data_IF_734134203616
#
_entry.id   IF_734134203616
#
_cell.length_a   1.000
_cell.length_b   1.000
_cell.length_c   1.000
_cell.angle_alpha   90.00
_cell.angle_beta   90.00
_cell.angle_gamma   90.00
#
_symmetry.space_group_name_H-M   'P 1'
#
loop_
_entity.id
_entity.type
_entity.pdbx_description
1 polymer ?
#
# COMPACT_ATOMS: atom_id res chain seq x y z
N UNK A 1 -0.42 13.52 14.49
CA UNK A 1 -0.01 11.44 14.74
C UNK A 1 1.62 11.50 15.66
N UNK A 2 0.95 11.26 16.63
CA UNK A 2 2.45 11.42 18.25
C UNK A 2 3.33 9.98 16.93
N UNK A 3 3.12 9.47 17.07
CA UNK A 3 3.69 7.71 16.77
C UNK A 3 4.54 8.25 15.29
N UNK A 4 4.05 8.88 14.75
CA UNK A 4 4.19 9.17 12.88
C UNK A 4 5.53 10.22 13.03
N UNK A 5 5.45 10.85 14.04
CA UNK A 5 6.56 11.95 14.19
C UNK A 5 7.82 11.24 14.67
N UNK A 6 7.23 10.81 16.22
CA UNK A 6 8.10 10.02 17.01
C UNK A 6 9.00 8.50 15.91
N UNK A 7 8.53 8.35 14.95
CA UNK A 7 9.24 7.60 13.92
C UNK A 7 10.17 8.18 13.21
N UNK A 8 9.89 8.97 12.52
CA UNK A 8 10.43 10.40 11.56
C UNK A 8 12.31 10.53 12.45
N UNK A 9 11.25 10.88 13.75
CA UNK A 9 12.98 11.13 14.88
C UNK A 9 13.65 10.36 14.57
N UNK A 10 13.09 8.87 14.98
CA UNK A 10 14.05 7.95 15.50
C UNK A 10 14.78 7.27 14.37
N UNK A 11 14.02 7.66 12.80
CA UNK A 11 14.90 7.39 11.77
C UNK A 11 15.95 8.26 11.58
N UNK A 12 15.82 9.70 12.19
CA UNK A 12 16.70 10.65 12.23
C UNK A 12 18.26 10.85 13.01
N UNK A 13 17.90 10.15 14.43
CA UNK A 13 18.66 10.05 15.30
C UNK A 13 18.97 8.66 15.54
N UNK A 14 18.74 8.07 14.64
CA UNK A 14 19.35 6.09 14.39
C UNK A 14 19.42 5.38 13.72
N UNK A 15 19.37 6.34 12.73
CA UNK A 15 19.76 5.31 11.39
C UNK A 15 21.21 5.52 10.92
N UNK A 16 21.40 4.40 10.18
CA UNK A 16 22.37 4.61 9.45
C UNK A 16 22.30 4.54 8.22
N UNK A 17 23.44 5.39 7.62
CA UNK A 17 23.34 5.50 5.91
C UNK A 17 23.45 3.95 5.14
N UNK A 18 22.51 4.45 4.20
CA UNK A 18 22.65 3.22 2.88
C UNK A 18 22.05 3.60 1.72
N UNK A 19 23.00 3.10 0.97
CA UNK A 19 22.81 3.21 -0.72
C UNK A 19 21.53 2.43 -1.06
N UNK A 20 20.61 3.19 -2.06
CA UNK A 20 19.12 2.85 -2.49
C UNK A 20 19.40 1.81 -3.66
N UNK A 21 18.63 1.81 -4.68
CA UNK A 21 18.36 1.20 -5.99
C UNK A 21 18.52 2.67 -6.69
N UNK A 22 17.85 3.33 -6.50
CA UNK A 22 17.66 4.37 -7.21
C UNK A 22 18.62 5.64 -6.88
N UNK A 23 19.84 5.42 -6.27
CA UNK A 23 21.04 5.87 -6.50
C UNK A 23 21.21 7.29 -5.34
N UNK A 24 20.46 7.42 -4.75
CA UNK A 24 19.53 8.52 -3.64
C UNK A 24 20.39 8.38 -2.26
N UNK A 25 20.60 7.35 -1.79
CA UNK A 25 21.05 7.60 -0.35
C UNK A 25 19.48 7.82 1.12
N UNK A 26 19.82 7.19 2.10
CA UNK A 26 19.22 6.96 2.97
C UNK A 26 19.61 6.78 3.87
N UNK A 27 18.60 7.29 4.90
CA UNK A 27 19.16 6.74 6.90
C UNK A 27 18.04 5.93 7.02
N UNK A 28 18.34 4.74 7.39
CA UNK A 28 17.66 3.58 7.66
C UNK A 28 17.97 2.78 8.94
N UNK A 29 16.73 2.64 9.95
CA UNK A 29 16.39 1.51 10.51
C UNK A 29 16.14 0.54 10.36
N UNK A 30 15.85 -1.15 10.72
CA UNK A 30 15.51 -2.10 10.61
C UNK A 30 14.74 -2.68 12.01
N UNK A 31 13.16 -2.64 11.46
CA UNK A 31 12.53 -3.26 12.60
C UNK A 31 11.65 -1.68 13.54
N UNK A 32 10.58 -1.68 12.86
CA UNK A 32 9.77 -0.89 13.94
C UNK A 32 8.19 -0.79 13.32
N UNK A 33 7.29 -0.71 14.83
CA UNK A 33 5.99 -1.22 14.92
C UNK A 33 5.50 0.50 15.48
N UNK A 34 4.33 0.54 15.06
CA UNK A 34 3.57 1.65 15.31
C UNK A 34 1.89 0.92 15.51
N UNK A 35 1.00 1.46 16.43
CA UNK A 35 -0.32 1.37 16.63
C UNK A 35 -0.79 2.35 16.82
N UNK A 36 -2.22 2.04 15.44
CA UNK A 36 -3.10 3.57 15.70
C UNK A 36 -4.56 2.88 16.45
N UNK A 37 -4.96 2.97 17.30
CA UNK A 37 -6.22 2.74 17.33
C UNK A 37 -7.78 3.84 16.87
N UNK A 38 -8.39 2.79 16.01
CA UNK A 38 -9.16 3.47 15.28
C UNK A 38 -10.29 4.26 16.12
N UNK A 39 -10.52 3.85 17.03
CA UNK A 39 -11.99 4.33 17.78
C UNK A 39 -11.11 6.29 18.30
N UNK A 40 -10.14 6.15 18.63
CA UNK A 40 -9.71 7.73 18.56
C UNK A 40 -9.64 8.84 17.36
N UNK A 41 -9.96 8.07 16.37
CA UNK A 41 -10.00 9.18 15.21
C UNK A 41 -9.24 8.26 13.80
N UNK A 42 -9.34 8.65 12.51
CA UNK A 42 -8.84 8.34 11.33
C UNK A 42 -7.23 8.97 11.39
N UNK A 43 -6.10 7.87 11.15
CA UNK A 43 -5.09 8.01 11.65
C UNK A 43 -4.09 8.56 9.94
N UNK A 44 -5.03 9.81 9.81
CA UNK A 44 -4.19 10.22 8.53
C UNK A 44 -3.33 11.36 8.88
N UNK A 45 -1.93 11.95 8.30
CA UNK A 45 -1.01 12.53 8.50
C UNK A 45 -1.56 13.68 8.76
N UNK A 46 -1.32 14.65 10.34
CA UNK A 46 -2.16 16.14 9.90
C UNK A 46 -0.83 17.24 9.99
N UNK A 47 0.32 16.74 9.99
CA UNK A 47 0.99 17.80 10.36
C UNK A 47 2.03 18.05 8.67
N UNK A 48 1.36 17.78 7.75
CA UNK A 48 1.79 18.28 6.48
C UNK A 48 0.18 17.82 6.01
N UNK A 49 -0.88 19.03 4.81
CA UNK A 49 -1.41 18.03 3.79
C UNK A 49 -1.59 16.71 3.05
N UNK A 50 -2.50 15.75 3.21
CA UNK A 50 -2.27 14.88 2.69
C UNK A 50 -3.25 14.31 0.95
N UNK A 51 -2.90 14.34 0.03
CA UNK A 51 -3.57 14.30 -0.75
C UNK A 51 -5.15 12.77 -1.13
N UNK A 52 -5.90 12.74 -0.07
CA UNK A 52 -6.85 11.64 0.29
C UNK A 52 -7.51 11.35 -0.99
N UNK A 53 -8.11 11.50 -1.89
CA UNK A 53 -8.36 11.21 -3.25
C UNK A 53 -7.55 10.10 -3.69
N UNK A 54 -6.55 10.27 -4.10
CA UNK A 54 -5.14 9.73 -4.58
C UNK A 54 -5.65 7.88 -3.61
N UNK A 55 -5.32 8.28 -2.40
CA UNK A 55 -5.57 7.45 -1.80
C UNK A 55 -6.99 6.41 -1.65
N UNK A 56 -7.80 6.83 -1.82
CA UNK A 56 -8.79 6.29 -1.67
C UNK A 56 -9.04 5.15 -3.11
N UNK A 57 -8.86 6.33 -4.44
CA UNK A 57 -9.10 5.31 -5.80
C UNK A 57 -8.23 4.44 -5.72
N UNK A 58 -6.87 4.52 -5.46
CA UNK A 58 -5.58 3.48 -4.96
C UNK A 58 -5.90 2.19 -4.57
N UNK A 59 -6.79 2.70 -3.88
CA UNK A 59 -7.47 1.41 -2.80
C UNK A 59 -8.94 0.68 -3.60
N UNK A 60 -9.53 1.81 -3.93
CA UNK A 60 -10.61 0.91 -5.42
C UNK A 60 -10.39 0.00 -6.53
N UNK A 61 -9.01 0.51 -6.30
CA UNK A 61 -8.70 0.15 -7.93
C UNK A 61 -7.79 -1.63 -7.29
N UNK A 62 -7.09 -1.44 -6.22
CA UNK A 62 -6.66 -2.60 -5.96
C UNK A 62 -7.80 -3.40 -5.76
N UNK A 63 -9.11 -3.24 -5.24
CA UNK A 63 -9.98 -3.98 -4.72
C UNK A 63 -10.31 -4.66 -5.91
N UNK A 64 -10.86 -3.70 -7.30
CA UNK A 64 -10.97 -4.38 -8.74
C UNK A 64 -10.06 -5.52 -9.13
N UNK A 65 -8.93 -5.79 -8.15
CA UNK A 65 -8.32 -6.29 -8.78
C UNK A 65 -7.46 -6.15 -10.40
N UNK A 66 -7.31 -4.80 -10.57
CA UNK A 66 -6.56 -4.28 -11.64
C UNK A 66 -5.40 -4.03 -11.51
N UNK A 67 -4.17 -3.51 -12.61
CA UNK A 67 -3.07 -3.69 -12.63
C UNK A 67 -2.61 -2.56 -13.51
N UNK A 68 -3.85 -1.63 -14.42
CA UNK A 68 -3.32 -0.90 -15.38
C UNK A 68 -3.99 0.11 -15.00
N UNK A 69 -3.12 1.75 -15.53
CA UNK A 69 -3.62 3.16 -15.00
C UNK A 69 -4.69 3.81 -15.29
N UNK A 70 -5.05 2.76 -16.04
CA UNK A 70 -6.24 3.76 -16.84
C UNK A 70 -7.08 4.24 -15.82
N UNK A 71 -7.88 3.30 -14.83
CA UNK A 71 -8.75 3.58 -14.37
C UNK A 71 -8.47 5.12 -12.99
N UNK A 72 -7.06 5.03 -12.73
CA UNK A 72 -6.89 6.03 -11.83
C UNK A 72 -6.73 7.22 -12.48
N UNK A 73 -6.10 7.18 -14.34
CA UNK A 73 -6.28 8.60 -15.15
C UNK A 73 -7.58 9.05 -15.28
N UNK A 74 -8.52 8.34 -15.35
CA UNK A 74 -9.86 8.71 -15.35
C UNK A 74 -10.26 9.37 -14.15
N UNK A 75 -10.12 8.79 -13.10
CA UNK A 75 -9.80 9.62 -12.02
C UNK A 75 -8.78 10.36 -11.35
N UNK A 76 -8.27 11.38 -12.31
CA UNK A 76 -6.68 12.26 -12.40
C UNK A 76 -5.88 11.95 -10.78
N UNK A 77 -5.70 10.37 -10.94
CA UNK A 77 -4.91 9.32 -9.89
C UNK A 77 -3.64 9.27 -11.05
N UNK A 78 -1.85 10.10 -10.72
CA UNK A 78 -1.24 9.96 -11.24
C UNK A 78 -0.37 8.99 -10.62
N UNK A 79 -0.23 8.64 -9.48
CA UNK A 79 0.94 8.25 -8.59
C UNK A 79 1.40 7.02 -8.65
N UNK A 80 1.05 6.27 -9.99
CA UNK A 80 1.70 4.61 -10.52
C UNK A 80 2.54 5.16 -11.85
N UNK A 81 2.27 6.39 -12.27
CA UNK A 81 3.16 6.64 -14.16
C UNK A 81 4.12 6.32 -14.11
N UNK A 82 5.45 6.58 -13.21
CA UNK A 82 6.57 6.20 -13.18
C UNK A 82 7.29 4.57 -13.42
N UNK A 83 5.95 3.91 -13.17
CA UNK A 83 6.36 2.73 -13.05
C UNK A 83 5.63 1.84 -14.05
N UNK A 84 4.70 2.47 -14.66
CA UNK A 84 3.76 1.98 -15.83
C UNK A 84 4.36 1.54 -17.17
N UNK A 85 4.39 0.39 -18.04
CA UNK A 85 4.69 0.69 -19.32
C UNK A 85 3.76 1.55 -20.43
N UNK A 86 4.23 1.30 -21.17
CA UNK A 86 3.47 2.30 -22.74
C UNK A 86 2.30 2.19 -23.35
N UNK A 87 1.45 0.80 -22.15
CA UNK A 87 0.27 0.89 -21.84
C UNK A 87 -0.33 0.96 -21.23
N UNK A 88 0.45 1.64 -19.78
CA UNK A 88 -0.37 1.70 -18.59
C UNK A 88 -0.16 0.29 -17.66
N UNK A 89 0.08 -0.48 -18.21
CA UNK A 89 0.35 -1.81 -17.21
C UNK A 89 1.61 -1.89 -16.54
N UNK A 90 1.09 -1.98 -15.15
CA UNK A 90 2.32 -2.27 -14.15
C UNK A 90 2.42 -3.69 -14.08
N UNK A 91 2.40 -5.05 -14.32
CA UNK A 91 2.62 -6.54 -14.52
C UNK A 91 1.43 -6.92 -13.15
N UNK A 92 1.60 -7.80 -12.45
CA UNK A 92 0.75 -8.62 -11.73
C UNK A 92 0.85 -8.16 -9.96
N UNK A 93 0.91 -6.68 -9.81
CA UNK A 93 0.97 -6.24 -8.40
C UNK A 93 -0.64 -6.26 -8.20
N UNK A 94 -0.57 -5.56 -6.26
CA UNK A 94 -1.19 -5.73 -5.66
C UNK A 94 -2.61 -5.96 -5.56
N UNK A 95 -3.05 -5.45 -6.29
CA UNK A 95 -4.54 -5.76 -6.86
C UNK A 95 -4.96 -7.47 -7.60
N UNK A 96 -3.85 -7.36 -8.52
CA UNK A 96 -4.12 -8.90 -8.95
C UNK A 96 -3.70 -10.16 -8.48
N UNK A 97 -2.79 -9.77 -7.60
CA UNK A 97 -2.02 -10.51 -5.87
C UNK A 97 -3.53 -10.74 -4.70
N UNK A 98 -4.41 -9.61 -4.91
CA UNK A 98 -5.42 -9.76 -4.12
C UNK A 98 -6.73 -10.36 -4.37
N UNK A 99 -6.73 -10.30 -5.96
CA UNK A 99 -8.09 -10.85 -6.35
C UNK A 99 -7.89 -12.18 -7.32
N UNK A 100 -7.05 -12.41 -7.63
CA UNK A 100 -6.40 -13.44 -8.14
C UNK A 100 -4.94 -13.86 -7.72
N UNK A 101 -4.65 -14.76 -6.72
CA UNK A 101 -3.09 -15.23 -6.82
C UNK A 101 -2.62 -16.60 -7.58
N UNK A 102 -1.89 -16.38 -8.59
CA UNK A 102 -1.84 -17.37 -9.69
C UNK A 102 -1.51 -18.78 -8.72
N UNK A 103 -1.68 -19.66 -8.54
CA UNK A 103 -1.26 -21.19 -8.23
C UNK A 103 -0.46 -22.02 -9.16
N UNK A 104 0.59 -22.95 -8.71
CA UNK A 104 0.60 -23.66 -9.96
C UNK A 104 0.11 -25.15 -10.69
N UNK A 105 -1.20 -25.07 -10.12
CA UNK A 105 -1.75 -25.95 -10.84
C UNK A 105 -2.91 -25.07 -11.54
N UNK A 106 -3.03 -23.77 -12.32
CA UNK A 106 -3.56 -22.94 -12.71
C UNK A 106 -4.65 -22.59 -12.14
N UNK A 107 -5.21 -22.64 -11.02
CA UNK A 107 -6.05 -21.87 -10.21
C UNK A 107 -5.85 -20.47 -9.86
N UNK A 108 -6.23 -19.42 -9.26
CA UNK A 108 -6.20 -18.58 -9.22
C UNK A 108 -7.27 -18.27 -7.68
N UNK A 109 -6.63 -17.73 -6.51
CA UNK A 109 -7.29 -17.37 -5.27
C UNK A 109 -7.13 -16.22 -5.13
N UNK A 110 -8.95 -15.73 -4.41
CA UNK A 110 -9.18 -14.35 -4.30
C UNK A 110 -9.16 -14.22 -2.52
N UNK A 111 -8.27 -13.86 -2.13
CA UNK A 111 -7.67 -13.53 -1.11
C UNK A 111 -8.41 -12.46 -0.27
N UNK A 112 -9.11 -11.79 -1.18
CA UNK A 112 -10.03 -10.75 0.19
C UNK A 112 -11.18 -11.26 0.35
N UNK A 113 -11.70 -12.31 -0.87
CA UNK A 113 -12.85 -12.46 -0.74
C UNK A 113 -12.34 -13.78 0.50
N UNK A 114 -11.33 -14.86 0.53
CA UNK A 114 -11.28 -15.28 1.58
C UNK A 114 -11.13 -15.09 3.09
N UNK A 115 -10.14 -14.15 3.10
CA UNK A 115 -10.31 -13.51 4.30
C UNK A 115 -11.99 -12.67 4.85
N UNK A 116 -12.47 -12.17 3.89
CA UNK A 116 -14.01 -11.90 4.47
C UNK A 116 -14.74 -12.84 4.93
N UNK A 117 -14.42 -13.97 4.35
CA UNK A 117 -14.91 -15.58 4.77
C UNK A 117 -14.75 -16.24 5.65
N UNK A 118 -13.30 -15.83 6.54
CA UNK A 118 -12.71 -16.29 7.84
C UNK A 118 -13.44 -15.18 8.50
N UNK A 119 -13.36 -13.83 8.28
CA UNK A 119 -13.63 -13.19 9.90
C UNK A 119 -14.98 -13.10 9.88
N UNK A 120 -16.38 -13.60 9.07
CA UNK A 120 -17.59 -14.11 9.29
C UNK A 120 -17.52 -15.41 9.77
N UNK A 121 -16.85 -16.09 9.83
CA UNK A 121 -16.96 -17.71 10.02
C UNK A 121 -16.31 -18.40 10.86
N UNK A 122 -15.05 -17.94 11.42
CA UNK A 122 -13.82 -17.98 12.18
C UNK A 122 -13.00 -16.99 12.43
N UNK A 123 -14.21 -16.32 13.16
CA UNK A 123 -13.02 -14.94 13.79
C UNK A 123 -11.97 -15.04 14.25
N UNK A 124 -10.98 -16.05 15.08
CA UNK A 124 -10.29 -16.22 15.88
C UNK A 124 -9.28 -16.58 15.48
N UNK A 125 -9.26 -17.35 13.58
CA UNK A 125 -8.13 -17.84 13.09
C UNK A 125 -7.23 -16.31 12.87
#
# INVERSE_FOLDING_TARGET
MKQYLELMQKVLDEGTQKNDRTGTGTLSIFGHQMRFNLQDGFPLVTTKRCHLRSIIHELLWFLQGNTNIAYLHENNVTIWDEWADENGDLGPVYGKQWRAWPTPDGRHIDQITTVLNQLKNDPDS
#
